data_IF_025150664077
#
_entry.id   IF_025150664077
#
_cell.length_a   1.000
_cell.length_b   1.000
_cell.length_c   1.000
_cell.angle_alpha   90.00
_cell.angle_beta   90.00
_cell.angle_gamma   90.00
#
_symmetry.space_group_name_H-M   'P 1'
#
loop_
_entity.id
_entity.type
_entity.pdbx_description
1 polymer ?
#
# COMPACT_ATOMS: atom_id res chain seq x y z
N UNK A 1 1.94 -5.68 -78.92
CA UNK A 1 0.88 -5.72 -78.03
C UNK A 1 1.38 -5.64 -76.53
N UNK A 2 2.00 -5.05 -75.91
CA UNK A 2 2.68 -5.07 -74.67
C UNK A 2 1.50 -5.28 -73.05
N UNK A 3 1.48 -6.86 -73.21
CA UNK A 3 0.86 -6.78 -71.67
C UNK A 3 1.42 -6.20 -70.23
N UNK A 4 0.81 -5.14 -68.97
CA UNK A 4 1.38 -4.69 -68.41
C UNK A 4 0.93 -5.66 -67.14
N UNK A 5 1.34 -6.16 -66.61
CA UNK A 5 1.34 -6.84 -65.30
C UNK A 5 1.18 -6.14 -64.04
N UNK A 6 0.48 -5.89 -63.65
CA UNK A 6 0.80 -4.34 -62.08
C UNK A 6 0.59 -5.54 -61.16
N UNK A 7 1.23 -5.41 -60.39
CA UNK A 7 1.82 -6.75 -58.81
C UNK A 7 0.73 -5.60 -57.76
N UNK A 8 -0.19 -6.17 -57.32
CA UNK A 8 -0.41 -5.24 -56.15
C UNK A 8 -0.16 -6.20 -55.07
N UNK A 9 1.08 -5.34 -53.85
CA UNK A 9 1.48 -5.38 -52.69
C UNK A 9 0.88 -5.11 -51.31
N UNK A 10 0.26 -5.80 -50.80
CA UNK A 10 -1.15 -6.07 -50.22
C UNK A 10 -0.18 -5.91 -48.69
N UNK A 11 0.82 -4.79 -47.99
CA UNK A 11 1.49 -4.50 -46.83
C UNK A 11 0.26 -5.03 -45.86
N UNK A 12 0.57 -6.12 -45.02
CA UNK A 12 -0.38 -6.49 -43.96
C UNK A 12 0.57 -5.85 -42.66
N UNK A 13 0.10 -4.79 -42.20
CA UNK A 13 0.89 -4.40 -40.88
C UNK A 13 0.01 -4.80 -40.15
N UNK A 14 0.56 -5.43 -39.10
CA UNK A 14 0.71 -6.66 -38.09
C UNK A 14 0.89 -5.62 -36.77
N UNK A 15 -0.72 -4.93 -36.84
CA UNK A 15 -0.63 -4.32 -35.55
C UNK A 15 -0.35 -5.55 -34.03
N UNK A 16 1.20 -5.25 -33.61
CA UNK A 16 1.65 -5.57 -32.51
C UNK A 16 0.94 -5.23 -31.57
N UNK A 17 -0.30 -5.70 -30.77
CA UNK A 17 -0.79 -4.94 -29.17
C UNK A 17 0.47 -5.09 -27.97
N UNK A 18 1.18 -4.15 -27.95
CA UNK A 18 2.04 -3.99 -27.02
C UNK A 18 1.47 -4.04 -25.76
N UNK A 19 1.62 -5.61 -25.43
CA UNK A 19 1.22 -5.87 -23.82
C UNK A 19 1.61 -4.50 -23.09
N UNK A 20 0.91 -3.58 -22.31
CA UNK A 20 1.37 -2.31 -21.44
C UNK A 20 2.11 -2.96 -20.78
N UNK A 21 3.08 -3.13 -20.37
CA UNK A 21 4.34 -2.83 -19.00
C UNK A 21 4.04 -2.19 -18.27
N UNK A 22 3.36 -2.98 -16.62
CA UNK A 22 3.25 -2.30 -15.61
C UNK A 22 4.50 -1.95 -15.02
N UNK A 23 4.62 -0.98 -14.39
CA UNK A 23 5.33 -0.16 -13.68
C UNK A 23 6.18 -1.01 -12.54
N UNK A 24 5.35 -1.03 -11.77
CA UNK A 24 6.17 -2.39 -10.58
C UNK A 24 4.53 -2.84 -9.78
N UNK A 25 4.80 -3.65 -8.92
CA UNK A 25 3.50 -4.23 -8.00
C UNK A 25 4.15 -3.86 -6.82
N UNK A 26 3.04 -4.24 -5.72
CA UNK A 26 2.85 -3.88 -4.26
C UNK A 26 2.27 -5.27 -3.54
N UNK A 27 2.71 -5.79 -2.35
CA UNK A 27 2.23 -6.70 -1.58
C UNK A 27 1.85 -6.37 -0.66
N UNK A 28 1.14 -7.71 0.03
CA UNK A 28 0.72 -8.09 1.19
C UNK A 28 1.31 -8.77 2.00
N UNK A 29 1.52 -8.05 3.14
CA UNK A 29 2.69 -8.69 4.54
C UNK A 29 1.67 -10.37 5.17
N UNK A 30 2.54 -11.60 4.58
CA UNK A 30 2.08 -12.63 5.45
C UNK A 30 3.33 -12.35 6.60
N UNK A 31 2.57 -12.42 7.79
CA UNK A 31 3.32 -12.27 9.05
C UNK A 31 2.26 -13.61 9.85
N UNK A 32 3.64 -14.14 10.91
CA UNK A 32 3.29 -14.88 11.64
C UNK A 32 2.26 -14.25 13.00
N UNK A 33 2.05 -15.27 13.67
CA UNK A 33 1.64 -15.08 15.54
C UNK A 33 0.41 -15.73 15.46
N UNK A 34 -0.51 -15.88 14.73
CA UNK A 34 -1.59 -16.12 14.47
C UNK A 34 -3.27 -15.58 13.99
N UNK A 35 -2.43 -14.44 13.79
CA UNK A 35 -3.17 -12.73 13.40
C UNK A 35 -3.94 -13.27 12.15
N UNK A 36 -4.91 -12.45 11.41
CA UNK A 36 -5.34 -12.84 9.81
C UNK A 36 -4.73 -11.61 9.28
N UNK A 37 -3.72 -11.99 8.70
CA UNK A 37 -2.87 -11.25 7.86
C UNK A 37 -3.73 -10.86 6.35
N UNK A 38 -4.47 -11.87 6.05
CA UNK A 38 -5.54 -12.01 4.86
C UNK A 38 -6.45 -11.70 4.79
N UNK A 39 -6.61 -10.54 5.85
CA UNK A 39 -7.98 -9.61 6.22
C UNK A 39 -7.94 -8.76 4.79
N UNK A 40 -9.03 -7.99 4.62
CA UNK A 40 -9.29 -7.09 3.59
C UNK A 40 -8.93 -7.62 1.98
N UNK A 41 -9.63 -8.50 1.79
CA UNK A 41 -9.46 -9.67 0.52
C UNK A 41 -9.43 -8.52 -0.44
N UNK A 42 -10.62 -7.81 -0.94
CA UNK A 42 -10.90 -6.70 -2.13
C UNK A 42 -10.26 -5.59 -1.98
N UNK A 43 -9.39 -4.79 -0.57
CA UNK A 43 -8.91 -3.66 -0.75
C UNK A 43 -7.67 -3.33 -1.10
N UNK A 44 -6.64 -4.39 -1.57
CA UNK A 44 -5.53 -3.95 -2.46
C UNK A 44 -6.04 -4.13 -4.14
N UNK A 45 -6.69 -4.53 -4.39
CA UNK A 45 -6.80 -4.80 -5.93
C UNK A 45 -7.66 -3.25 -6.07
N UNK A 46 -8.91 -2.91 -5.57
CA UNK A 46 -9.46 -1.65 -5.32
C UNK A 46 -8.48 -0.32 -5.10
N UNK A 47 -7.79 -0.27 -4.62
CA UNK A 47 -6.72 0.86 -4.01
C UNK A 47 -5.70 0.71 -5.29
N UNK A 48 -5.83 -0.50 -5.77
CA UNK A 48 -4.61 -0.04 -6.85
C UNK A 48 -5.13 0.65 -7.95
N UNK A 49 -6.99 0.14 -8.18
CA UNK A 49 -7.54 0.30 -9.69
C UNK A 49 -7.98 1.75 -9.49
N UNK A 50 -7.91 2.14 -7.90
CA UNK A 50 -8.29 3.50 -7.92
C UNK A 50 -6.99 4.95 -8.37
N UNK A 51 -5.36 4.32 -7.64
CA UNK A 51 -4.43 4.74 -8.24
C UNK A 51 -4.37 4.56 -9.56
N UNK A 52 -4.14 3.83 -10.29
CA UNK A 52 -4.09 3.38 -11.80
C UNK A 52 -4.85 4.82 -12.62
N UNK A 53 -6.35 4.72 -12.14
CA UNK A 53 -7.74 5.44 -12.54
C UNK A 53 -7.23 7.06 -12.34
N UNK A 54 -6.96 7.70 -11.16
CA UNK A 54 -7.05 8.95 -10.55
C UNK A 54 -5.66 9.49 -11.04
N UNK A 55 -4.67 8.75 -10.34
CA UNK A 55 -2.61 9.14 -10.34
C UNK A 55 -1.84 8.67 -11.85
N UNK A 56 -2.39 7.68 -12.40
CA UNK A 56 -2.10 7.23 -13.58
C UNK A 56 -0.45 6.38 -13.05
N UNK A 57 -0.48 5.78 -11.85
CA UNK A 57 0.58 5.32 -11.61
C UNK A 57 0.87 4.09 -11.79
N UNK A 58 0.25 3.39 -12.68
CA UNK A 58 0.89 1.79 -13.63
C UNK A 58 0.92 0.83 -12.47
N UNK A 59 0.27 0.71 -11.96
CA UNK A 59 0.85 -0.57 -10.74
C UNK A 59 -0.09 -1.83 -11.37
N UNK A 60 0.77 -3.03 -11.70
CA UNK A 60 0.03 -4.56 -11.86
C UNK A 60 -0.97 -4.04 -10.97
N UNK A 61 -2.37 -4.81 -11.59
CA UNK A 61 -4.08 -4.97 -10.66
C UNK A 61 -3.65 -5.80 -10.01
N UNK A 62 -3.11 -6.86 -9.71
CA UNK A 62 -3.04 -7.46 -8.40
C UNK A 62 -1.86 -7.24 -7.23
N UNK A 63 -1.93 -7.60 -6.42
CA UNK A 63 -1.48 -7.56 -4.86
C UNK A 63 -0.78 -8.78 -4.92
N UNK A 64 0.62 -9.20 -4.82
CA UNK A 64 1.57 -10.26 -4.37
C UNK A 64 1.61 -10.48 -2.59
N UNK A 65 1.91 -11.72 -2.68
CA UNK A 65 1.52 -12.04 -1.13
C UNK A 65 3.20 -12.56 -0.98
N UNK A 66 3.91 -11.87 0.39
CA UNK A 66 4.92 -11.55 0.40
C UNK A 66 5.15 -12.12 2.36
N UNK A 67 6.54 -12.65 2.22
CA UNK A 67 6.86 -12.87 3.85
C UNK A 67 7.70 -11.92 4.29
N UNK A 68 8.24 -12.20 5.53
CA UNK A 68 8.84 -10.79 5.79
C UNK A 68 10.47 -11.16 5.81
N UNK A 69 10.46 -12.00 5.92
CA UNK A 69 12.11 -13.08 5.96
C UNK A 69 12.54 -12.87 3.78
N UNK A 70 11.19 -12.87 3.76
CA UNK A 70 11.35 -13.49 1.99
C UNK A 70 12.37 -12.30 1.45
N UNK A 71 13.43 -13.02 0.39
CA UNK A 71 14.41 -11.84 -0.21
C UNK A 71 13.20 -10.88 -1.72
N UNK A 72 12.15 -11.65 -1.74
CA UNK A 72 10.99 -11.29 -2.45
C UNK A 72 10.83 -9.49 -2.49
N UNK A 73 10.48 -9.22 -0.73
CA UNK A 73 10.06 -8.29 -0.57
C UNK A 73 10.96 -6.90 -1.23
N UNK A 74 12.31 -6.99 -1.13
CA UNK A 74 12.86 -5.84 -2.39
C UNK A 74 12.31 -5.51 -3.67
N UNK A 75 11.16 -6.39 -3.85
CA UNK A 75 11.03 -5.99 -5.22
C UNK A 75 9.76 -4.95 -5.17
N UNK A 76 9.37 -4.97 -4.49
CA UNK A 76 8.15 -4.01 -3.67
C UNK A 76 8.34 -2.60 -3.08
N UNK A 77 7.90 -1.42 -4.20
CA UNK A 77 8.36 -0.64 -3.21
C UNK A 77 7.42 -0.07 -2.08
N UNK A 78 6.23 -0.66 -2.07
CA UNK A 78 5.05 -0.25 -1.00
C UNK A 78 4.28 -1.83 -0.56
N UNK A 79 4.79 -2.10 0.85
CA UNK A 79 4.26 -2.99 1.15
C UNK A 79 3.15 -2.90 2.57
N UNK A 80 2.09 -3.30 2.32
CA UNK A 80 1.01 -3.14 3.89
C UNK A 80 0.40 -4.83 3.79
N UNK A 81 0.55 -4.09 5.20
CA UNK A 81 -0.04 -5.15 6.55
C UNK A 81 -1.00 -4.36 7.33
N UNK A 82 -2.18 -5.48 7.55
CA UNK A 82 -3.23 -5.38 8.30
C UNK A 82 -3.67 -6.79 8.66
N UNK A 83 -4.76 -6.58 9.71
CA UNK A 83 -5.22 -7.55 10.42
C UNK A 83 -5.53 -7.39 12.09
N UNK A 84 -6.08 -8.57 12.46
CA UNK A 84 -6.20 -8.57 13.98
C UNK A 84 -5.66 -9.16 14.57
N UNK A 85 -5.28 -8.75 16.24
CA UNK A 85 -4.83 -9.46 16.92
C UNK A 85 -3.44 -9.89 16.66
N UNK A 86 -2.30 -11.34 17.29
CA UNK A 86 -1.11 -11.22 17.34
C UNK A 86 -0.19 -11.31 16.14
N UNK A 87 0.61 -10.87 15.99
CA UNK A 87 1.82 -10.34 14.87
C UNK A 87 3.08 -10.73 15.38
N UNK A 88 3.84 -11.63 14.62
CA UNK A 88 5.48 -11.72 15.52
C UNK A 88 6.52 -11.94 14.19
N UNK A 89 7.29 -11.32 14.28
CA UNK A 89 8.45 -11.52 13.50
C UNK A 89 9.94 -12.05 14.29
N UNK A 90 10.51 -13.08 13.36
CA UNK A 90 11.20 -13.97 13.91
C UNK A 90 12.35 -13.36 13.81
N UNK A 91 13.97 -13.51 13.96
CA UNK A 91 14.92 -13.11 14.03
C UNK A 91 15.37 -12.02 12.61
N UNK A 92 15.47 -13.31 11.79
CA UNK A 92 15.34 -12.98 10.14
C UNK A 92 14.52 -12.29 9.48
N UNK A 93 12.89 -12.27 10.21
CA UNK A 93 12.03 -11.18 9.56
C UNK A 93 12.45 -9.54 10.01
N UNK A 94 12.74 -9.71 11.45
CA UNK A 94 13.18 -8.37 11.85
C UNK A 94 14.41 -7.60 11.33
N UNK A 95 15.50 -8.44 11.05
CA UNK A 95 16.71 -8.09 10.33
C UNK A 95 16.62 -7.59 8.71
N UNK A 96 15.44 -8.53 8.20
CA UNK A 96 14.96 -8.32 6.62
C UNK A 96 14.06 -7.11 6.69
N UNK A 97 13.08 -6.84 7.48
CA UNK A 97 12.40 -5.80 7.31
C UNK A 97 12.85 -4.59 7.54
N UNK A 98 13.88 -4.74 8.41
CA UNK A 98 15.06 -3.69 8.70
C UNK A 98 15.75 -2.64 7.77
N UNK A 99 16.52 -3.83 6.70
CA UNK A 99 17.36 -3.69 5.46
C UNK A 99 15.81 -3.17 4.34
N UNK A 100 15.08 -4.01 4.17
CA UNK A 100 13.97 -3.41 3.55
C UNK A 100 13.52 -2.06 3.47
N UNK A 101 13.46 -1.53 4.51
CA UNK A 101 12.74 -0.47 5.05
C UNK A 101 13.73 0.51 5.05
N UNK A 102 15.37 0.32 5.44
CA UNK A 102 16.16 1.27 5.28
C UNK A 102 16.83 1.58 3.41
N UNK A 103 16.45 0.68 2.58
CA UNK A 103 16.91 0.50 1.25
C UNK A 103 15.80 1.49 0.58
N UNK A 104 15.15 1.52 1.00
CA UNK A 104 14.07 2.43 0.20
C UNK A 104 12.53 1.94 0.04
N UNK A 105 12.16 0.66 0.70
CA UNK A 105 10.83 0.32 1.02
C UNK A 105 10.19 1.03 1.83
N UNK A 106 9.22 1.31 1.70
CA UNK A 106 7.14 1.63 2.51
C UNK A 106 7.20 0.19 2.76
N UNK A 107 6.81 0.32 4.46
CA UNK A 107 5.58 -0.43 4.79
C UNK A 107 4.48 0.35 5.32
N UNK A 108 3.05 0.10 5.10
CA UNK A 108 1.93 0.98 5.30
C UNK A 108 1.39 -0.35 6.41
N UNK A 109 1.54 0.26 7.63
CA UNK A 109 -0.12 -0.60 8.42
C UNK A 109 -1.12 -0.31 8.77
N UNK A 110 -1.67 -0.99 8.92
CA UNK A 110 -3.03 -0.82 9.24
C UNK A 110 -4.31 -1.35 10.20
N UNK A 111 -4.65 -0.95 11.20
CA UNK A 111 -4.98 -1.64 12.68
C UNK A 111 -6.35 -1.57 11.61
N UNK A 112 -6.76 -2.89 11.54
CA UNK A 112 -8.05 -3.42 11.18
C UNK A 112 -8.79 -4.00 12.39
N UNK A 113 -8.27 -2.82 13.61
CA UNK A 113 -9.00 -3.14 15.05
C UNK A 113 -7.72 -4.10 16.10
N UNK A 114 -7.60 -3.83 16.88
CA UNK A 114 -6.73 -4.91 18.10
C UNK A 114 -4.77 -5.11 17.30
N UNK A 115 -3.98 -4.38 16.91
CA UNK A 115 -2.98 -4.65 16.38
C UNK A 115 -2.26 -3.60 17.06
N UNK A 116 -2.67 -2.99 18.07
CA UNK A 116 -1.57 -1.88 18.09
C UNK A 116 -0.62 -2.30 18.78
N UNK A 117 -0.83 -3.45 20.04
CA UNK A 117 0.13 -3.62 21.02
C UNK A 117 1.36 -4.72 20.52
N UNK A 118 0.65 -5.35 19.06
CA UNK A 118 1.71 -6.34 18.71
C UNK A 118 2.43 -5.59 17.72
N UNK A 119 2.25 -4.48 16.82
CA UNK A 119 2.98 -3.86 15.79
C UNK A 119 3.89 -3.02 16.90
N UNK A 120 3.31 -2.84 17.57
CA UNK A 120 4.68 -1.51 18.65
C UNK A 120 5.65 -2.82 19.14
N UNK A 121 5.85 -3.97 19.51
CA UNK A 121 6.32 -4.50 20.10
C UNK A 121 7.54 -5.08 18.80
N UNK A 122 6.64 -5.38 17.76
CA UNK A 122 7.20 -6.04 17.00
C UNK A 122 7.98 -5.19 16.27
N UNK A 123 7.94 -4.11 15.57
CA UNK A 123 8.46 -2.97 15.03
C UNK A 123 9.68 -2.12 16.26
N UNK A 124 9.49 -2.11 17.05
CA UNK A 124 10.47 -1.70 18.20
C UNK A 124 11.96 -2.72 18.19
N UNK A 125 11.12 -4.23 17.50
CA UNK A 125 12.89 -5.11 17.76
C UNK A 125 13.31 -4.75 15.98
N UNK A 126 12.74 -4.60 15.00
CA UNK A 126 12.98 -3.59 13.48
C UNK A 126 13.37 -2.53 13.74
N UNK A 127 13.04 -1.44 14.60
CA UNK A 127 14.07 -0.51 15.10
C UNK A 127 14.12 -0.43 16.32
N UNK A 128 14.94 -1.00 17.16
CA UNK A 128 15.35 -0.37 18.79
C UNK A 128 15.40 0.94 19.49
N UNK A 129 15.50 2.02 17.85
CA UNK A 129 16.10 3.35 18.54
C UNK A 129 15.20 4.11 18.01
N UNK A 130 13.59 3.63 17.29
CA UNK A 130 12.68 4.56 16.96
C UNK A 130 11.70 4.14 18.05
N UNK A 131 10.51 5.20 17.66
CA UNK A 131 9.33 4.83 18.22
C UNK A 131 8.22 5.45 17.17
N UNK A 132 7.37 5.07 17.06
CA UNK A 132 5.89 5.51 16.71
C UNK A 132 5.95 6.87 17.26
N UNK A 133 5.88 7.74 16.21
CA UNK A 133 5.06 9.44 16.28
C UNK A 133 4.20 9.64 15.67
N UNK A 134 3.36 10.68 16.25
CA UNK A 134 2.05 10.84 15.56
C UNK A 134 2.74 11.87 14.44
N UNK A 135 1.98 11.50 13.25
CA UNK A 135 2.46 12.79 11.82
C UNK A 135 1.24 14.20 12.06
N UNK A 136 2.40 15.20 11.53
CA UNK A 136 1.61 16.43 11.91
C UNK A 136 0.64 16.58 10.83
N UNK A 137 -0.50 17.18 10.23
CA UNK A 137 -1.46 16.79 9.42
C UNK A 137 -0.48 17.57 8.15
N UNK A 138 0.19 18.83 8.35
CA UNK A 138 1.41 19.19 7.16
C UNK A 138 2.03 18.06 6.70
N UNK A 139 2.48 16.73 6.70
CA UNK A 139 3.71 15.97 6.53
C UNK A 139 3.56 15.46 5.30
N UNK A 140 4.27 15.13 4.66
CA UNK A 140 3.86 15.12 2.89
C UNK A 140 3.20 14.17 2.66
N UNK A 141 2.81 13.54 3.37
CA UNK A 141 1.63 11.97 3.10
C UNK A 141 0.34 12.24 3.17
N UNK A 142 0.05 13.64 3.70
CA UNK A 142 -1.43 13.80 3.94
C UNK A 142 -1.52 15.47 2.60
N UNK A 143 -0.17 15.81 1.76
CA UNK A 143 -0.35 16.55 0.85
C UNK A 143 0.16 16.37 -0.20
N UNK A 144 -0.23 14.84 -0.86
CA UNK A 144 -0.14 14.45 -1.92
C UNK A 144 -0.81 14.66 -3.19
N UNK A 145 -1.36 14.24 -4.10
CA UNK A 145 -2.35 14.58 -4.79
C UNK A 145 -3.51 15.11 -4.16
N UNK A 146 -4.35 14.41 -3.61
CA UNK A 146 -5.16 14.33 -2.64
C UNK A 146 -4.89 15.55 -1.22
N UNK A 147 -5.30 16.42 -0.69
CA UNK A 147 -5.05 16.90 0.81
C UNK A 147 -6.54 16.63 2.37
N UNK A 148 -5.65 16.10 3.33
CA UNK A 148 -6.11 15.96 4.22
C UNK A 148 -5.80 16.88 5.08
N UNK A 149 -6.26 18.27 5.35
CA UNK A 149 -5.84 19.05 6.38
C UNK A 149 -6.61 18.79 7.86
N UNK A 150 -7.27 17.90 7.96
CA UNK A 150 -7.81 16.69 9.39
C UNK A 150 -7.57 15.50 9.55
N UNK A 151 -5.95 15.30 8.82
CA UNK A 151 -5.63 13.51 9.03
C UNK A 151 -6.44 13.02 8.39
N UNK A 152 -6.01 11.53 8.89
CA UNK A 152 -6.80 10.40 8.66
C UNK A 152 -8.89 10.28 8.29
N UNK A 153 -8.97 9.74 7.51
CA UNK A 153 -10.78 9.58 7.72
C UNK A 153 -10.99 8.49 8.47
N UNK A 154 -11.76 8.94 9.16
CA UNK A 154 -12.06 7.69 10.62
C UNK A 154 -13.55 6.82 9.53
N UNK A 155 -12.59 5.80 9.25
CA UNK A 155 -14.01 4.58 8.39
C UNK A 155 -14.81 4.20 9.91
N UNK A 156 -13.92 3.31 10.47
CA UNK A 156 -14.86 2.74 11.42
C UNK A 156 -14.25 2.97 12.85
N UNK A 157 -15.46 3.02 13.84
CA UNK A 157 -14.95 3.26 15.37
C UNK A 157 -14.81 2.06 16.30
N UNK A 158 -13.48 2.38 16.88
CA UNK A 158 -12.46 1.31 17.32
C UNK A 158 -12.61 1.64 19.02
N UNK A 159 -12.07 2.11 19.32
CA UNK A 159 -11.90 2.96 21.08
C UNK A 159 -12.29 3.88 21.31
N UNK A 160 -13.45 4.87 20.60
CA UNK A 160 -13.68 5.94 20.68
C UNK A 160 -12.74 7.11 20.34
N UNK A 161 -11.55 6.53 19.73
CA UNK A 161 -10.63 7.75 19.91
C UNK A 161 -10.50 8.21 18.75
N UNK A 162 -9.43 9.76 18.43
CA UNK A 162 -9.96 10.08 16.81
C UNK A 162 -9.03 9.16 15.81
N UNK A 163 -8.90 9.23 14.52
CA UNK A 163 -7.81 8.41 13.73
C UNK A 163 -6.62 9.02 13.62
N UNK A 164 -5.57 8.07 14.01
CA UNK A 164 -4.09 8.75 14.25
C UNK A 164 -3.28 7.81 13.20
N UNK A 165 -2.45 8.67 12.50
CA UNK A 165 -1.35 8.41 11.34
C UNK A 165 -0.27 8.87 12.40
N UNK A 166 0.70 7.66 12.90
CA UNK A 166 2.09 7.28 13.09
C UNK A 166 3.34 6.86 11.93
N UNK A 167 4.23 7.67 12.27
CA UNK A 167 5.57 7.32 11.46
C UNK A 167 6.42 6.67 12.26
N UNK A 168 7.40 5.59 11.88
CA UNK A 168 8.89 5.91 11.78
C UNK A 168 9.63 6.07 10.94
N UNK A 169 10.23 7.22 11.75
CA UNK A 169 10.99 8.11 11.10
C UNK A 169 12.55 7.87 11.18
N UNK A 170 12.93 7.31 9.58
CA UNK A 170 14.64 6.68 9.79
C UNK A 170 15.64 7.87 9.06
N UNK A 171 16.27 8.41 9.80
CA UNK A 171 17.20 9.25 8.95
C UNK A 171 15.89 10.10 8.47
N UNK A 172 15.45 11.06 8.64
CA UNK A 172 14.55 11.80 7.98
C UNK A 172 13.23 11.62 6.86
N UNK A 173 13.70 10.47 6.82
CA UNK A 173 12.63 9.74 6.10
C UNK A 173 11.97 8.47 6.76
N UNK A 174 9.95 9.10 6.45
CA UNK A 174 9.01 8.04 6.57
C UNK A 174 9.25 6.82 5.92
N UNK A 175 9.75 5.65 7.12
CA UNK A 175 9.90 4.56 6.02
C UNK A 175 8.99 3.57 6.27
N UNK A 176 7.73 3.91 7.52
CA UNK A 176 6.61 2.98 7.59
C UNK A 176 6.08 4.19 8.30
N UNK A 177 4.64 3.73 7.95
CA UNK A 177 3.27 4.63 7.97
C UNK A 177 2.00 3.54 8.78
N UNK A 178 1.35 4.02 9.91
CA UNK A 178 0.36 3.31 10.77
C UNK A 178 -0.88 3.93 10.80
N UNK A 179 -1.82 3.52 10.46
CA UNK A 179 -2.77 3.76 10.15
C UNK A 179 -3.61 3.41 11.86
N UNK A 180 -3.48 3.87 12.64
CA UNK A 180 -4.06 4.13 13.80
C UNK A 180 -5.77 3.77 14.37
N UNK A 181 -6.60 3.66 14.74
CA UNK A 181 -7.84 3.86 15.13
C UNK A 181 -9.05 4.55 13.77
N UNK A 182 -8.52 4.30 12.62
CA UNK A 182 -9.15 4.64 11.85
C UNK A 182 -9.63 3.29 10.57
N UNK A 183 -9.05 2.71 10.27
CA UNK A 183 -9.24 1.35 9.47
C UNK A 183 -9.36 2.06 7.84
N UNK A 184 -8.33 1.83 7.35
CA UNK A 184 -8.32 2.37 6.23
C UNK A 184 -8.64 1.31 4.91
N UNK A 185 -8.21 0.21 5.60
CA UNK A 185 -8.18 -1.27 4.86
C UNK A 185 -9.62 -1.43 4.49
N UNK A 186 -10.71 -1.32 5.29
CA UNK A 186 -12.37 -1.58 5.27
C UNK A 186 -12.63 -0.79 4.50
N UNK A 187 -12.03 0.68 4.49
CA UNK A 187 -12.74 1.52 3.04
C UNK A 187 -12.44 1.56 2.05
N UNK A 188 -11.64 0.48 1.66
CA UNK A 188 -11.07 0.45 0.42
C UNK A 188 -11.70 -0.78 -0.05
N UNK A 189 -12.66 -1.90 0.45
CA UNK A 189 -13.12 -2.99 0.41
C UNK A 189 -14.12 -2.69 -0.72
N UNK A 190 -14.65 -3.82 -1.87
CA UNK A 190 -16.06 -3.35 -1.67
C UNK A 190 -16.80 -3.14 -0.89
N UNK A 191 -18.09 -2.57 -1.26
CA UNK A 191 -19.41 -1.56 -0.68
C UNK A 191 -19.92 -2.54 0.07
N UNK A 192 -20.19 -4.22 -1.09
CA UNK A 192 -20.71 -4.80 -0.01
C UNK A 192 -20.39 -5.63 1.12
N UNK A 193 -19.27 -5.49 1.16
CA UNK A 193 -18.61 -5.97 2.63
C UNK A 193 -18.74 -5.56 3.83
N UNK A 194 -18.75 -4.29 3.97
CA UNK A 194 -18.98 -3.31 5.22
C UNK A 194 -20.00 -2.17 5.40
N UNK A 195 -20.43 -2.41 3.68
CA UNK A 195 -22.02 -1.52 3.41
C UNK A 195 -21.24 0.11 4.08
N UNK A 196 -19.97 0.69 3.61
CA UNK A 196 -19.83 1.60 4.29
C UNK A 196 -20.32 2.82 2.65
N UNK A 197 -20.44 4.23 3.38
CA UNK A 197 -21.18 5.17 2.82
C UNK A 197 -19.78 6.08 1.76
N UNK A 198 -20.43 5.76 0.23
CA UNK A 198 -19.64 5.63 -0.81
C UNK A 198 -18.59 7.32 -0.68
N UNK A 199 -19.42 8.04 0.08
CA UNK A 199 -18.40 9.53 0.51
C UNK A 199 -16.86 9.05 1.40
N UNK A 200 -17.16 8.01 2.24
CA UNK A 200 -16.13 7.45 3.02
C UNK A 200 -14.90 6.90 2.22
N UNK A 201 -16.09 5.55 1.55
CA UNK A 201 -14.99 4.85 0.84
C UNK A 201 -14.02 5.75 -0.37
N UNK A 202 -14.50 6.85 -0.31
CA UNK A 202 -13.41 7.73 -1.62
C UNK A 202 -12.56 8.26 -0.56
N UNK A 203 -12.82 8.89 0.74
CA UNK A 203 -11.84 9.13 1.18
C UNK A 203 -10.79 8.45 1.41
N UNK A 204 -10.63 7.42 2.12
CA UNK A 204 -10.06 6.38 2.42
C UNK A 204 -9.60 5.77 1.56
N UNK A 205 -9.66 5.55 -0.15
CA UNK A 205 -8.89 5.31 -1.46
C UNK A 205 -8.24 6.80 -1.43
N UNK A 206 -8.72 7.66 -1.36
CA UNK A 206 -7.75 8.67 -1.54
C UNK A 206 -6.37 9.07 -1.16
N UNK A 207 -6.93 8.50 0.45
CA UNK A 207 -5.62 8.45 1.33
C UNK A 207 -4.73 7.69 1.47
N UNK A 208 -5.23 6.31 0.86
CA UNK A 208 -4.67 5.41 0.18
C UNK A 208 -3.83 5.22 -0.41
N UNK A 209 -4.16 6.36 -1.79
CA UNK A 209 -3.50 6.83 -3.37
C UNK A 209 -2.28 7.56 -2.82
N UNK A 210 -2.75 8.64 -1.60
CA UNK A 210 -1.46 9.27 -1.00
C UNK A 210 -0.43 8.75 -0.43
N UNK A 211 -0.47 7.38 -0.10
CA UNK A 211 0.57 6.95 0.53
C UNK A 211 1.34 6.21 -0.76
N UNK A 212 0.81 5.29 -1.30
CA UNK A 212 1.25 4.79 -2.28
C UNK A 212 2.06 5.80 -3.72
N UNK A 213 1.78 7.15 -3.66
CA UNK A 213 1.82 7.86 -3.99
C UNK A 213 3.39 8.49 -3.34
N UNK A 214 3.22 8.86 -2.02
CA UNK A 214 4.63 9.43 -1.42
C UNK A 214 5.62 8.38 -1.45
N UNK A 215 5.27 7.28 -0.95
CA UNK A 215 6.15 5.95 -1.10
C UNK A 215 6.93 5.88 -2.63
N UNK A 216 6.67 6.42 -3.66
CA UNK A 216 6.96 5.74 -5.24
C UNK A 216 7.49 7.48 -6.09
N UNK A 217 7.47 8.55 -4.93
CA UNK A 217 7.56 9.46 -5.99
C UNK A 217 8.57 10.60 -4.98
N UNK A 218 8.79 9.79 -3.81
CA UNK A 218 9.95 10.51 -3.12
C UNK A 218 10.91 10.04 -2.69
N UNK A 219 12.18 10.36 -3.51
CA UNK A 219 13.22 10.20 -3.34
C UNK A 219 14.52 11.84 -3.41
#
# INVERSE_FOLDING_TARGET
MKKLLILVIILHSSFLIAKGQYAYKIAKLKYNGGGDWYANKTSLPNLIKFANANLRMNIFPEEDIVEPGSPDLFGYPFVHMTGHGNVTFSEADVQNIRRYLISGGFLHIDDNYGLDKFIRREMKKVFPELNFVELPFNHPVYQQKFKFATGLPKVHEHDGKAPQGFGLIYQGRLVCFYSYECDLGNGWEDQSVYNDPEPMRQQALRMGANLLQYATTTN
#
